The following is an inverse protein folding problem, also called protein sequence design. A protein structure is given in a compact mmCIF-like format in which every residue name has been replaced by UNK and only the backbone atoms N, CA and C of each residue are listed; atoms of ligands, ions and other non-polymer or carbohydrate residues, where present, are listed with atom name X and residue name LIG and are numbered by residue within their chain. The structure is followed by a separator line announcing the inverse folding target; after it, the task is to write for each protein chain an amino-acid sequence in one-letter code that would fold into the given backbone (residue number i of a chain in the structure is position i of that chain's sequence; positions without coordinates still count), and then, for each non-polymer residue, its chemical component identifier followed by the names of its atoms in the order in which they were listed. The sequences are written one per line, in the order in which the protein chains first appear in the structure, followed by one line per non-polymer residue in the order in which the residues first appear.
data_IF_963585993978
#
_entry.id   IF_963585993978
#
_cell.length_a   1.000
_cell.length_b   1.000
_cell.length_c   1.000
_cell.angle_alpha   90.00
_cell.angle_beta   90.00
_cell.angle_gamma   90.00
#
_symmetry.space_group_name_H-M   'P 1'
#
loop_
_entity.id
_entity.type
_entity.pdbx_description
1 polymer ?
#
# COMPACT_ATOMS: atom_id res chain seq x y z
N UNK A 1 20.00 14.04 33.56
CA UNK A 1 19.01 15.16 32.72
C UNK A 1 18.57 13.88 31.08
N UNK A 2 17.42 14.03 31.30
CA UNK A 2 16.97 12.97 29.80
C UNK A 2 17.26 13.70 29.21
N UNK A 3 18.25 13.77 28.04
CA UNK A 3 18.15 14.25 26.85
C UNK A 3 16.79 13.89 25.80
N UNK A 4 16.22 14.35 26.00
CA UNK A 4 14.83 14.29 24.70
C UNK A 4 15.96 14.42 23.47
N UNK A 5 15.81 13.22 23.10
CA UNK A 5 16.26 13.79 21.34
C UNK A 5 14.93 13.13 20.82
N UNK A 6 14.92 14.63 19.93
CA UNK A 6 14.22 14.63 19.05
C UNK A 6 14.41 14.43 17.28
N UNK A 7 13.43 13.74 17.00
CA UNK A 7 14.16 13.13 15.49
C UNK A 7 14.23 13.92 14.67
N UNK A 8 15.17 14.68 13.75
CA UNK A 8 15.04 15.75 13.07
C UNK A 8 13.59 15.86 11.75
N UNK A 9 13.63 16.88 11.66
CA UNK A 9 12.28 17.16 10.71
C UNK A 9 13.07 16.59 9.04
N UNK A 10 12.11 15.31 9.03
CA UNK A 10 12.02 15.26 7.67
C UNK A 10 10.87 15.55 6.54
N UNK A 11 11.21 15.11 5.15
CA UNK A 11 9.75 15.41 4.58
C UNK A 11 8.51 13.85 4.55
N UNK A 12 8.92 13.36 5.78
CA UNK A 12 7.46 12.18 6.20
C UNK A 12 7.26 12.55 7.41
N UNK A 13 8.13 12.81 8.57
CA UNK A 13 7.44 12.49 10.04
C UNK A 13 7.33 14.09 10.79
N UNK A 14 6.80 14.98 10.30
CA UNK A 14 6.27 16.67 10.21
C UNK A 14 5.08 16.54 11.24
N UNK A 15 3.73 15.29 11.44
CA UNK A 15 3.12 15.60 12.38
C UNK A 15 4.12 15.08 13.47
N UNK A 16 4.75 14.10 13.58
CA UNK A 16 5.52 13.58 14.67
C UNK A 16 6.07 14.61 15.14
N UNK A 17 7.02 15.36 14.72
CA UNK A 17 8.44 16.06 14.88
C UNK A 17 7.61 17.54 15.50
N UNK A 18 6.35 17.97 15.14
CA UNK A 18 5.40 18.99 15.17
C UNK A 18 4.84 19.17 17.12
N UNK A 19 4.20 17.71 16.82
CA UNK A 19 3.97 16.86 18.89
C UNK A 19 5.09 17.28 19.55
N UNK A 20 6.34 16.35 18.88
CA UNK A 20 7.56 16.33 20.01
C UNK A 20 8.03 18.14 20.05
N UNK A 21 8.45 19.06 19.10
CA UNK A 21 8.86 20.17 19.05
C UNK A 21 7.93 21.36 19.67
N UNK A 22 6.62 21.13 19.95
CA UNK A 22 5.60 22.47 20.73
C UNK A 22 5.90 21.54 22.23
N UNK A 23 6.22 20.18 22.28
CA UNK A 23 5.69 19.84 23.81
C UNK A 23 7.42 20.34 24.41
N UNK A 24 8.17 20.40 23.63
CA UNK A 24 9.84 20.81 23.95
C UNK A 24 9.50 22.47 24.31
N UNK A 25 8.91 23.28 23.30
CA UNK A 25 9.01 24.54 23.31
C UNK A 25 8.18 25.20 24.59
N UNK A 26 7.08 24.21 24.72
CA UNK A 26 6.31 24.27 26.20
C UNK A 26 7.22 24.03 27.41
N UNK A 27 8.00 23.48 27.30
CA UNK A 27 9.18 23.06 28.66
C UNK A 27 10.11 23.81 28.90
N UNK A 28 10.68 24.34 27.50
CA UNK A 28 11.28 25.63 27.41
C UNK A 28 10.75 27.37 28.05
N UNK A 29 9.39 27.20 27.78
CA UNK A 29 8.93 28.10 27.84
C UNK A 29 8.59 29.09 26.72
N UNK A 30 8.92 28.66 25.87
CA UNK A 30 9.36 29.49 24.26
C UNK A 30 8.56 29.02 23.39
N UNK A 31 7.36 28.48 23.63
CA UNK A 31 5.61 27.95 22.84
C UNK A 31 5.66 29.79 22.57
N UNK A 32 4.92 30.31 23.36
CA UNK A 32 4.48 31.76 23.06
C UNK A 32 4.73 32.17 22.25
N UNK A 33 6.60 32.47 21.64
CA UNK A 33 6.85 33.18 20.49
C UNK A 33 6.63 32.48 19.32
N UNK A 34 6.39 31.08 19.19
CA UNK A 34 6.46 30.53 18.17
C UNK A 34 4.96 30.62 17.68
N UNK A 35 3.97 30.12 18.41
CA UNK A 35 2.53 30.35 18.32
C UNK A 35 2.25 31.83 18.23
N UNK A 36 3.06 32.88 18.35
CA UNK A 36 3.09 33.88 18.57
C UNK A 36 1.43 34.77 19.26
N UNK A 37 1.23 34.20 20.96
CA UNK A 37 0.56 34.88 21.29
C UNK A 37 1.52 36.00 22.64
N UNK A 38 2.71 35.72 22.54
CA UNK A 38 3.97 36.73 22.41
C UNK A 38 4.18 37.63 21.46
N UNK A 39 3.63 38.41 20.47
CA UNK A 39 4.31 39.47 19.50
C UNK A 39 5.21 40.31 20.18
N UNK A 40 5.78 40.79 18.94
CA UNK A 40 6.83 41.29 18.99
C UNK A 40 6.51 42.87 19.59
N UNK A 41 7.00 43.08 20.74
CA UNK A 41 6.89 45.08 20.99
C UNK A 41 6.87 45.61 20.05
N UNK A 42 6.34 47.06 20.02
CA UNK A 42 6.90 47.68 18.93
C UNK A 42 7.51 48.76 19.62
N UNK A 43 8.33 49.15 19.16
CA UNK A 43 9.37 50.13 19.06
C UNK A 43 9.13 51.67 20.31
N UNK A 44 7.99 52.46 19.64
CA UNK A 44 7.72 53.36 20.28
C UNK A 44 6.76 52.86 21.65
N UNK A 45 6.26 52.03 22.14
CA UNK A 45 5.54 51.59 23.58
C UNK A 45 5.67 50.67 24.09
N UNK A 46 7.16 49.84 24.17
CA UNK A 46 8.00 48.98 25.05
C UNK A 46 9.28 49.48 25.17
N UNK A 47 9.72 49.37 26.42
CA UNK A 47 10.65 49.23 27.24
C UNK A 47 11.82 48.56 26.58
N UNK A 48 13.57 49.29 26.28
CA UNK A 48 14.09 48.57 25.66
C UNK A 48 14.85 47.12 26.12
N UNK A 49 14.25 47.34 27.56
CA UNK A 49 14.91 45.70 28.35
C UNK A 49 13.36 44.96 27.90
N UNK A 50 12.02 45.21 27.62
CA UNK A 50 11.24 44.04 27.19
C UNK A 50 11.77 43.71 25.36
N UNK A 51 12.49 44.83 24.81
CA UNK A 51 12.77 44.12 23.60
C UNK A 51 13.39 43.24 23.52
N UNK A 52 14.47 43.32 23.93
CA UNK A 52 15.79 42.22 24.83
C UNK A 52 15.32 41.31 25.12
N UNK A 53 14.65 41.15 25.72
CA UNK A 53 14.26 39.95 26.71
C UNK A 53 13.72 39.03 25.60
N UNK A 54 12.49 39.74 24.70
CA UNK A 54 11.39 39.09 23.82
C UNK A 54 12.72 38.72 22.69
N UNK A 55 13.40 39.52 22.17
CA UNK A 55 14.60 39.27 21.00
C UNK A 55 15.28 38.46 21.83
N UNK A 56 15.51 37.87 22.86
CA UNK A 56 16.52 36.67 23.30
C UNK A 56 15.90 35.80 23.48
N UNK A 57 14.27 35.80 23.97
CA UNK A 57 14.04 34.13 23.82
C UNK A 57 13.13 33.61 22.66
N UNK A 58 13.16 34.74 21.61
CA UNK A 58 12.69 34.61 20.26
C UNK A 58 13.46 33.72 19.46
N UNK A 59 15.13 34.35 19.48
CA UNK A 59 16.30 33.64 19.07
C UNK A 59 16.82 32.20 19.51
N UNK A 60 16.28 32.55 20.88
CA UNK A 60 16.15 30.67 21.22
C UNK A 60 15.64 29.77 20.88
N UNK A 61 14.39 30.37 20.67
CA UNK A 61 13.40 29.16 20.22
C UNK A 61 13.62 29.09 18.61
N UNK A 62 13.75 30.03 17.99
CA UNK A 62 14.64 29.93 16.54
C UNK A 62 15.48 29.17 16.22
N UNK A 63 16.72 28.86 17.25
CA UNK A 63 18.34 28.17 17.45
C UNK A 63 17.48 27.02 17.34
N UNK A 64 16.55 26.41 18.63
CA UNK A 64 15.93 25.47 18.55
C UNK A 64 15.18 24.54 17.66
N UNK A 65 14.14 25.27 17.19
CA UNK A 65 13.63 25.26 15.80
C UNK A 65 14.82 24.32 14.41
N UNK A 66 15.69 25.62 14.39
CA UNK A 66 16.84 25.39 13.59
C UNK A 66 17.66 23.99 13.31
N UNK A 67 18.14 24.05 14.56
CA UNK A 67 18.64 22.65 15.36
C UNK A 67 17.64 21.39 14.96
N UNK A 68 16.56 21.53 15.29
CA UNK A 68 15.96 20.27 15.08
C UNK A 68 15.19 19.95 13.80
N UNK A 69 16.05 20.48 12.62
CA UNK A 69 15.78 20.32 11.22
C UNK A 69 17.07 19.60 10.50
N UNK A 70 16.21 18.83 9.25
CA UNK A 70 17.30 18.24 8.20
C UNK A 70 17.99 19.01 7.53
N UNK A 71 19.04 19.19 6.69
CA UNK A 71 19.68 19.83 5.76
C UNK A 71 18.51 20.05 4.68
N UNK A 72 18.14 19.09 4.48
CA UNK A 72 17.28 19.23 3.49
C UNK A 72 15.99 20.11 3.44
N UNK A 73 15.36 19.85 4.38
CA UNK A 73 14.10 20.93 5.03
C UNK A 73 15.02 22.13 4.86
N UNK A 74 16.18 22.79 5.58
CA UNK A 74 16.84 23.87 6.51
C UNK A 74 17.05 24.79 4.76
N UNK A 75 16.98 24.46 3.91
CA UNK A 75 17.22 25.30 2.32
C UNK A 75 16.05 25.73 2.27
N UNK A 76 14.84 25.71 2.53
CA UNK A 76 13.27 26.02 2.41
C UNK A 76 13.36 27.00 3.22
N UNK A 77 14.22 27.35 4.36
CA UNK A 77 13.63 28.23 5.49
C UNK A 77 14.81 29.87 5.51
N UNK A 78 15.05 29.82 3.94
CA UNK A 78 15.97 30.84 3.84
C UNK A 78 15.07 32.40 4.17
N UNK A 79 15.90 33.84 4.63
CA UNK A 79 14.73 34.68 5.25
C UNK A 79 14.03 34.69 6.28
N UNK A 80 13.41 33.48 6.90
CA UNK A 80 13.00 33.64 8.21
C UNK A 80 13.54 34.63 9.29
N UNK A 81 12.68 35.67 9.88
CA UNK A 81 13.62 36.33 10.73
C UNK A 81 13.01 36.30 12.65
N UNK A 82 11.95 35.67 12.84
CA UNK A 82 11.34 35.25 13.70
C UNK A 82 11.17 33.56 14.05
N UNK A 83 10.95 33.20 15.21
CA UNK A 83 10.98 31.52 15.36
C UNK A 83 9.35 31.36 14.61
N UNK A 84 8.93 32.24 14.94
CA UNK A 84 7.29 32.38 14.31
C UNK A 84 7.04 32.02 12.83
N UNK A 85 8.34 32.92 11.95
CA UNK A 85 8.45 32.65 10.81
C UNK A 85 8.67 31.63 10.36
N UNK A 86 9.91 30.63 10.53
CA UNK A 86 10.46 29.48 10.92
C UNK A 86 9.15 28.62 10.82
N UNK A 87 8.10 28.56 11.84
CA UNK A 87 7.04 27.35 12.27
C UNK A 87 6.42 27.68 11.16
N UNK A 88 5.30 28.59 10.67
CA UNK A 88 4.85 28.95 9.56
C UNK A 88 5.42 28.45 8.28
N UNK A 89 6.51 28.89 8.05
CA UNK A 89 7.33 28.11 6.71
C UNK A 89 7.33 26.68 6.85
N UNK A 90 7.50 26.05 7.81
CA UNK A 90 7.35 24.98 7.90
C UNK A 90 6.13 24.03 7.78
N UNK A 91 5.20 24.58 8.44
CA UNK A 91 4.12 24.44 8.30
C UNK A 91 3.31 24.17 6.92
N UNK A 92 3.51 25.41 5.97
CA UNK A 92 3.24 25.68 4.83
C UNK A 92 3.84 24.80 3.75
N UNK A 93 5.41 24.45 4.03
CA UNK A 93 5.89 23.07 3.06
C UNK A 93 5.12 21.83 3.41
N UNK A 94 4.83 21.44 4.50
CA UNK A 94 4.37 20.32 4.74
C UNK A 94 2.59 20.35 4.21
N UNK A 95 2.27 21.53 4.01
CA UNK A 95 0.65 21.58 3.49
C UNK A 95 0.76 21.90 2.24
N UNK A 96 1.90 22.28 1.79
CA UNK A 96 1.56 22.21 0.15
C UNK A 96 2.23 20.89 -0.45
N UNK A 97 3.15 19.96 0.31
CA UNK A 97 3.54 18.76 0.33
C UNK A 97 2.14 17.74 0.19
N UNK A 98 1.13 18.44 0.90
CA UNK A 98 -0.43 17.36 1.46
C UNK A 98 -1.20 17.18 0.11
N UNK A 99 -1.67 17.75 -0.75
CA UNK A 99 -1.54 17.28 -2.20
C UNK A 99 -1.61 16.45 -3.20
N UNK A 100 0.12 16.95 -2.95
CA UNK A 100 1.16 16.12 -4.09
C UNK A 100 1.22 14.62 -3.65
N UNK A 101 1.39 14.45 -1.97
CA UNK A 101 2.06 13.11 -1.55
C UNK A 101 0.33 12.61 -1.06
N UNK A 102 -0.54 13.16 -1.74
CA UNK A 102 -2.04 12.34 -1.72
C UNK A 102 -2.34 12.06 -2.89
N UNK A 103 -2.13 12.61 -3.95
CA UNK A 103 -2.36 12.39 -5.67
C UNK A 103 -1.11 11.19 -5.57
N UNK A 104 -0.10 11.42 -5.27
CA UNK A 104 1.18 10.29 -5.40
C UNK A 104 0.55 9.15 -4.99
N UNK A 105 0.19 8.79 -3.61
CA UNK A 105 -0.48 7.82 -2.89
C UNK A 105 -1.30 6.88 -3.42
N UNK A 106 -2.79 7.87 -4.03
CA UNK A 106 -3.33 7.59 -4.49
C UNK A 106 -3.16 6.74 -6.12
N UNK A 107 -2.18 7.69 -6.82
CA UNK A 107 -1.72 7.22 -8.21
C UNK A 107 -1.08 5.96 -7.63
N UNK A 108 -0.46 5.65 -6.75
CA UNK A 108 0.16 4.44 -6.72
C UNK A 108 -0.74 3.37 -6.40
N UNK A 109 -1.80 3.51 -5.55
CA UNK A 109 -2.65 2.28 -5.12
C UNK A 109 -3.24 2.39 -6.12
N UNK A 110 -3.65 3.11 -6.97
CA UNK A 110 -4.62 2.93 -8.43
C UNK A 110 -3.93 2.66 -9.41
N UNK A 111 -2.68 2.55 -10.21
CA UNK A 111 -1.91 2.25 -10.79
C UNK A 111 -0.76 1.04 -10.96
N UNK A 112 -0.89 0.83 -9.77
CA UNK A 112 0.57 -0.30 -9.05
C UNK A 112 -0.56 -1.94 -9.61
N UNK A 113 -0.09 -2.43 -10.46
CA UNK A 113 -0.16 -3.41 -10.57
C UNK A 113 0.63 -4.36 -10.98
N UNK A 114 1.18 -5.78 -10.01
CA UNK A 114 1.15 -6.63 -9.46
C UNK A 114 1.44 -7.58 -11.14
N UNK A 115 3.11 -7.93 -11.88
CA UNK A 115 3.31 -8.37 -12.47
C UNK A 115 3.57 -10.20 -12.03
N UNK A 116 3.91 -11.16 -12.86
CA UNK A 116 3.70 -12.89 -12.78
C UNK A 116 5.01 -12.86 -12.60
N UNK A 117 6.12 -11.83 -12.33
CA UNK A 117 7.54 -12.06 -11.75
C UNK A 117 7.76 -11.72 -10.22
N UNK A 118 7.02 -10.82 -9.98
CA UNK A 118 6.85 -10.03 -8.62
C UNK A 118 6.20 -11.53 -7.36
N UNK A 119 6.97 -10.90 -6.69
CA UNK A 119 6.58 -11.76 -4.45
C UNK A 119 5.13 -10.88 -4.49
N UNK A 120 4.48 -11.90 -4.04
CA UNK A 120 3.08 -11.52 -3.46
C UNK A 120 3.05 -10.76 -2.47
N UNK A 121 4.18 -11.00 -1.65
CA UNK A 121 4.38 -10.53 0.35
C UNK A 121 4.63 -9.18 -0.31
N UNK A 122 5.50 -9.11 -0.86
CA UNK A 122 6.22 -7.82 -1.08
C UNK A 122 5.49 -6.65 -1.62
N UNK A 123 4.47 -7.22 -2.61
CA UNK A 123 3.39 -6.44 -3.15
C UNK A 123 2.32 -6.37 -2.08
N UNK A 124 2.06 -7.49 -1.30
CA UNK A 124 0.86 -7.05 -0.28
C UNK A 124 1.63 -6.04 0.70
N UNK A 125 2.45 -5.68 0.66
CA UNK A 125 2.83 -5.17 2.00
C UNK A 125 3.11 -3.83 1.73
N UNK A 126 3.19 -3.69 0.29
CA UNK A 126 3.63 -2.27 -0.40
C UNK A 126 2.13 -1.44 -0.47
N UNK A 127 1.32 -2.66 -0.99
CA UNK A 127 -0.59 -2.22 -1.02
C UNK A 127 -1.18 -1.27 -0.01
N UNK A 128 -0.66 -2.57 1.53
CA UNK A 128 -1.22 -2.07 2.85
C UNK A 128 -0.55 -1.13 3.32
N UNK A 129 0.69 -0.59 2.76
CA UNK A 129 1.28 0.59 3.29
C UNK A 129 0.94 1.57 2.82
N UNK A 130 0.65 1.18 1.72
CA UNK A 130 -0.02 3.11 0.90
C UNK A 130 -1.42 3.55 1.31
N UNK A 131 -2.31 1.94 1.75
CA UNK A 131 -3.34 2.01 2.37
C UNK A 131 -3.22 3.00 3.59
N UNK A 132 -2.54 2.26 4.52
CA UNK A 132 -1.71 3.41 5.64
C UNK A 132 -1.62 4.48 5.85
N UNK A 133 -0.93 5.20 4.61
CA UNK A 133 -0.33 5.99 4.55
C UNK A 133 -1.11 7.11 4.14
N UNK A 134 -2.55 6.44 3.09
CA UNK A 134 -3.68 7.71 2.84
C UNK A 134 -4.69 7.79 4.42
N UNK A 135 -4.64 6.72 5.35
CA UNK A 135 -5.86 6.93 6.17
C UNK A 135 -4.86 7.67 7.26
N UNK A 136 -3.42 7.96 7.30
CA UNK A 136 -3.18 8.82 8.74
C UNK A 136 -3.18 10.28 7.64
N UNK A 137 -3.57 9.85 6.44
CA UNK A 137 -3.67 11.30 5.67
C UNK A 137 -5.04 11.62 5.83
N UNK A 138 -5.65 11.53 6.17
CA UNK A 138 -7.01 11.62 6.26
C UNK A 138 -8.23 11.20 4.89
N UNK A 139 -7.58 10.42 4.47
CA UNK A 139 -8.08 9.93 2.86
C UNK A 139 -8.18 8.55 3.11
N UNK A 140 -9.83 8.40 3.76
CA UNK A 140 -10.97 7.42 3.56
C UNK A 140 -10.93 6.85 1.91
N UNK A 141 -11.02 5.53 2.13
CA UNK A 141 -11.09 5.01 0.68
C UNK A 141 -12.28 3.49 1.25
N UNK A 142 -13.41 3.60 0.69
CA UNK A 142 -14.37 2.58 0.76
C UNK A 142 -13.67 1.33 0.93
N UNK A 143 -13.84 0.57 1.79
CA UNK A 143 -13.17 -1.09 1.97
C UNK A 143 -13.73 -1.69 0.76
N UNK A 144 -14.73 -1.78 0.34
CA UNK A 144 -15.00 -2.86 -0.94
C UNK A 144 -14.53 -2.14 -1.59
N UNK A 145 -14.31 -0.73 -2.72
CA UNK A 145 -13.55 -0.77 -3.23
C UNK A 145 -12.07 -1.28 -3.18
N UNK A 146 -11.83 -1.10 -1.78
CA UNK A 146 -10.24 -1.49 -1.84
C UNK A 146 -10.02 -3.06 -2.17
N UNK A 147 -10.64 -3.64 -1.50
CA UNK A 147 -10.89 -4.84 -2.22
C UNK A 147 -10.98 -5.10 -3.48
N UNK A 148 -11.69 -4.66 -4.48
CA UNK A 148 -11.28 -4.70 -5.89
C UNK A 148 -10.48 -4.03 -6.15
N UNK A 149 -9.92 -2.87 -6.16
CA UNK A 149 -8.66 -2.90 -6.20
C UNK A 149 -7.69 -3.24 -5.93
N UNK A 150 -7.72 -4.26 -4.97
CA UNK A 150 -6.53 -5.58 -4.77
C UNK A 150 -6.53 -6.62 -5.74
N UNK A 151 -7.98 -6.52 -5.66
CA UNK A 151 -8.75 -8.30 -7.00
C UNK A 151 -7.63 -7.37 -8.42
N UNK A 152 -7.82 -6.80 -8.68
CA UNK A 152 -7.81 -6.18 -9.80
C UNK A 152 -6.88 -5.88 -10.41
N UNK A 153 -5.85 -5.65 -9.11
CA UNK A 153 -4.35 -5.31 -9.35
C UNK A 153 -3.11 -6.48 -9.71
N UNK A 154 -3.97 -7.37 -9.10
CA UNK A 154 -3.13 -8.64 -9.57
C UNK A 154 -3.07 -9.39 -11.25
N UNK A 155 -2.32 -9.88 -11.40
CA UNK A 155 -1.90 -10.89 -12.88
C UNK A 155 -2.99 -11.30 -13.62
N UNK A 156 -3.10 -11.53 -14.49
CA UNK A 156 -3.87 -12.30 -14.91
C UNK A 156 -3.80 -13.96 -14.73
N UNK A 157 -2.21 -14.60 -14.30
CA UNK A 157 -2.69 -15.25 -13.69
C UNK A 157 -3.01 -15.89 -12.68
N UNK A 158 -3.56 -14.51 -11.68
CA UNK A 158 -4.75 -15.51 -10.64
C UNK A 158 -5.85 -14.95 -10.94
N UNK A 159 -6.50 -15.31 -12.22
CA UNK A 159 -7.77 -15.04 -12.46
C UNK A 159 -8.85 -16.15 -12.08
N UNK A 160 -8.10 -17.89 -11.46
CA UNK A 160 -9.02 -18.38 -10.89
C UNK A 160 -9.78 -17.79 -9.71
N UNK A 161 -8.66 -16.69 -8.33
CA UNK A 161 -9.18 -16.59 -7.37
C UNK A 161 -10.35 -15.10 -7.86
N UNK A 162 -9.73 -14.31 -8.91
CA UNK A 162 -10.86 -13.09 -9.06
C UNK A 162 -12.12 -13.87 -9.78
N UNK A 163 -12.46 -15.25 -10.19
CA UNK A 163 -13.72 -15.49 -10.60
C UNK A 163 -14.38 -16.18 -9.56
N UNK A 164 -13.60 -16.91 -8.46
CA UNK A 164 -13.99 -17.28 -7.59
C UNK A 164 -14.76 -16.41 -6.32
N UNK A 165 -14.20 -14.91 -6.58
CA UNK A 165 -15.00 -14.00 -5.70
C UNK A 165 -16.20 -13.00 -6.73
N UNK A 166 -15.79 -12.98 -7.87
CA UNK A 166 -17.43 -12.76 -8.41
C UNK A 166 -18.49 -13.63 -8.10
N UNK A 167 -17.94 -15.18 -8.57
CA UNK A 167 -19.04 -15.83 -8.28
C UNK A 167 -19.97 -15.87 -6.75
N UNK A 168 -18.82 -15.26 -6.53
CA UNK A 168 -19.53 -15.70 -5.00
C UNK A 168 -20.52 -14.32 -4.48
N UNK A 169 -21.31 -14.84 -3.51
CA UNK A 169 -22.43 -13.90 -2.81
C UNK A 169 -22.32 -12.39 -2.73
N UNK A 170 -20.95 -12.62 -1.83
CA UNK A 170 -20.18 -11.31 -0.77
C UNK A 170 -19.04 -10.85 -1.01
N UNK A 171 -19.10 -9.93 -1.20
CA UNK A 171 -17.50 -9.33 -1.55
C UNK A 171 -16.67 -9.95 0.12
N UNK A 172 -15.70 -10.64 0.25
CA UNK A 172 -14.67 -10.69 1.09
C UNK A 172 -13.91 -9.21 1.59
N UNK A 173 -14.18 -9.14 2.83
CA UNK A 173 -13.06 -8.16 3.33
C UNK A 173 -11.72 -8.22 3.03
N UNK A 174 -10.92 -6.86 3.00
CA UNK A 174 -9.51 -7.31 2.98
C UNK A 174 -8.86 -7.84 3.50
N UNK A 175 -8.94 -8.49 4.59
CA UNK A 175 -7.81 -8.95 5.74
C UNK A 175 -8.32 -10.80 5.19
N UNK A 176 -9.32 -10.98 4.62
CA UNK A 176 -10.08 -12.13 4.14
C UNK A 176 -9.30 -12.69 2.57
N UNK A 177 -9.71 -11.49 1.92
CA UNK A 177 -9.13 -11.47 0.56
C UNK A 177 -7.73 -11.37 0.42
N UNK A 178 -6.67 -10.86 1.72
CA UNK A 178 -5.46 -11.08 1.93
C UNK A 178 -5.20 -12.47 1.67
N UNK A 179 -5.59 -13.17 2.77
CA UNK A 179 -5.21 -14.61 3.13
C UNK A 179 -5.53 -15.23 2.38
N UNK A 180 -6.50 -15.32 1.07
CA UNK A 180 -7.18 -16.25 0.02
C UNK A 180 -5.71 -16.09 -0.99
N UNK A 181 -5.87 -14.95 -1.15
CA UNK A 181 -4.54 -14.54 -2.42
C UNK A 181 -2.95 -15.39 -2.08
N UNK A 182 -2.62 -15.03 -0.69
CA UNK A 182 -1.37 -15.47 -0.65
C UNK A 182 -1.61 -17.30 -0.32
N UNK A 183 -2.56 -17.94 0.08
CA UNK A 183 -3.49 -18.94 -0.14
C UNK A 183 -3.03 -19.92 -1.40
N UNK A 184 -3.64 -18.60 -2.62
CA UNK A 184 -3.43 -19.24 -4.11
C UNK A 184 -2.32 -19.18 -4.34
N UNK A 185 -1.45 -18.37 -3.91
CA UNK A 185 -0.01 -17.86 -4.00
C UNK A 185 0.50 -19.66 -3.85
N UNK A 186 0.88 -19.77 -2.48
CA UNK A 186 1.53 -21.27 -1.99
C UNK A 186 0.70 -22.36 -2.80
N UNK A 187 -0.37 -22.67 -3.31
CA UNK A 187 -0.66 -23.47 -4.31
C UNK A 187 -0.21 -23.73 -5.24
N UNK A 188 0.58 -22.35 -5.89
CA UNK A 188 0.76 -22.26 -7.23
C UNK A 188 2.33 -22.32 -7.35
N UNK A 189 2.97 -22.23 -5.89
CA UNK A 189 4.24 -22.81 -6.17
C UNK A 189 5.07 -24.07 -5.52
N UNK A 190 3.72 -24.77 -4.76
CA UNK A 190 3.97 -26.14 -4.53
C UNK A 190 3.54 -26.90 -6.16
N UNK A 191 2.42 -26.42 -6.43
CA UNK A 191 1.87 -27.17 -8.13
C UNK A 191 3.43 -27.12 -8.91
N UNK A 192 4.26 -26.00 -8.84
CA UNK A 192 5.00 -25.94 -9.89
C UNK A 192 6.32 -26.71 -8.93
N UNK A 193 6.89 -27.25 -8.27
CA UNK A 193 7.73 -27.91 -7.59
C UNK A 193 7.41 -29.42 -8.48
N UNK A 194 6.20 -29.84 -8.03
CA UNK A 194 5.76 -31.25 -8.52
C UNK A 194 6.21 -31.49 -10.07
N UNK A 195 6.04 -30.50 -11.17
CA UNK A 195 5.97 -30.43 -12.31
C UNK A 195 7.51 -30.71 -13.02
N UNK A 196 8.47 -29.73 -11.97
CA UNK A 196 9.71 -30.06 -11.96
C UNK A 196 10.84 -31.66 -11.18
N UNK A 197 10.08 -32.33 -10.95
CA UNK A 197 10.33 -33.43 -10.74
C UNK A 197 9.85 -35.10 -11.43
N UNK A 198 9.81 -34.56 -12.50
CA UNK A 198 9.01 -35.30 -13.68
C UNK A 198 9.64 -35.64 -14.17
N UNK A 199 11.35 -36.06 -14.67
CA UNK A 199 12.54 -36.30 -15.75
C UNK A 199 13.23 -37.10 -15.39
N UNK A 200 13.01 -38.36 -14.99
CA UNK A 200 13.79 -39.46 -15.17
C UNK A 200 14.46 -39.94 -16.16
N UNK A 201 15.19 -40.51 -16.85
CA UNK A 201 15.30 -40.93 -17.79
C UNK A 201 15.70 -42.74 -17.81
N UNK A 202 14.55 -43.45 -18.23
CA UNK A 202 14.58 -45.39 -17.91
C UNK A 202 15.98 -45.56 -18.21
N UNK A 203 16.71 -46.43 -17.38
CA UNK A 203 17.42 -47.32 -17.56
C UNK A 203 16.56 -48.82 -17.58
N UNK A 204 17.01 -48.97 -18.69
CA UNK A 204 16.79 -50.46 -19.23
C UNK A 204 17.20 -51.62 -18.70
N UNK A 205 16.29 -52.10 -17.68
CA UNK A 205 17.04 -53.36 -17.45
C UNK A 205 16.09 -54.53 -17.54
N UNK A 206 16.63 -55.05 -18.48
CA UNK A 206 16.40 -56.72 -19.10
C UNK A 206 16.71 -57.90 -17.78
N UNK A 207 15.31 -58.21 -17.58
CA UNK A 207 15.21 -59.39 -17.22
C UNK A 207 14.24 -60.49 -16.98
N UNK A 208 13.74 -62.05 -17.69
CA UNK A 208 12.79 -62.66 -17.58
C UNK A 208 13.21 -63.58 -16.86
N UNK A 209 12.47 -64.18 -16.58
CA UNK A 209 11.09 -64.86 -16.62
C UNK A 209 10.05 -65.17 -15.63
N UNK A 210 9.19 -65.99 -15.85
CA UNK A 210 8.23 -67.08 -16.20
C UNK A 210 6.95 -67.04 -16.58
N UNK A 211 6.20 -67.05 -17.21
CA UNK A 211 4.60 -67.99 -17.58
C UNK A 211 4.25 -68.93 -16.41
N UNK A 212 2.66 -67.55 -15.72
CA UNK A 212 1.70 -68.59 -15.78
C UNK A 212 0.55 -67.66 -16.75
N UNK A 213 -0.94 -68.24 -16.85
CA UNK A 213 -2.09 -68.41 -17.61
C UNK A 213 -3.23 -67.86 -16.10
N UNK A 214 -4.21 -67.56 -16.55
CA UNK A 214 -5.27 -67.01 -16.41
C UNK A 214 -6.13 -65.43 -15.78
N UNK A 215 -7.03 -65.43 -17.13
CA UNK A 215 -8.41 -64.49 -17.31
C UNK A 215 -8.54 -64.13 -15.91
N UNK A 216 -8.70 -62.43 -15.94
CA UNK A 216 -10.63 -61.74 -15.67
C UNK A 216 -10.18 -60.15 -15.58
N UNK A 217 -11.05 -60.21 -16.64
CA UNK A 217 -11.66 -58.59 -16.25
C UNK A 217 -11.58 -57.84 -14.85
N UNK A 218 -11.30 -56.56 -14.72
CA UNK A 218 -11.75 -55.73 -13.95
C UNK A 218 -11.11 -54.31 -14.45
N UNK A 219 -12.15 -53.36 -14.31
CA UNK A 219 -11.88 -52.21 -14.90
C UNK A 219 -11.52 -51.24 -13.48
N UNK A 220 -10.17 -50.50 -13.91
CA UNK A 220 -10.05 -49.74 -12.55
C UNK A 220 -10.88 -48.59 -12.66
N UNK A 221 -11.48 -48.50 -11.45
CA UNK A 221 -12.07 -47.09 -10.74
C UNK A 221 -11.27 -46.24 -10.33
N UNK A 222 -10.57 -44.99 -10.84
CA UNK A 222 -9.54 -44.18 -10.25
C UNK A 222 -10.69 -43.53 -10.18
N UNK A 223 -10.75 -43.49 -8.88
CA UNK A 223 -11.82 -42.17 -7.74
C UNK A 223 -11.31 -40.95 -7.65
N UNK A 224 -11.26 -40.39 -9.19
CA UNK A 224 -10.95 -39.07 -9.42
C UNK A 224 -11.29 -37.76 -8.15
N UNK A 225 -10.59 -37.39 -7.56
CA UNK A 225 -11.16 -36.51 -6.62
C UNK A 225 -11.63 -35.19 -6.96
N UNK A 226 -12.97 -35.09 -6.28
CA UNK A 226 -14.28 -34.39 -7.50
C UNK A 226 -13.71 -32.98 -7.46
N UNK A 227 -13.08 -32.27 -8.37
CA UNK A 227 -12.66 -30.94 -8.12
C UNK A 227 -14.44 -30.26 -7.86
N UNK A 228 -14.39 -29.63 -6.56
CA UNK A 228 -15.98 -28.79 -6.55
C UNK A 228 -15.95 -27.16 -6.56
N UNK A 229 -15.61 -27.06 -7.37
CA UNK A 229 -15.42 -25.59 -8.24
C UNK A 229 -16.31 -25.47 -9.20
N UNK A 230 -16.93 -24.35 -9.39
CA UNK A 230 -17.69 -23.99 -10.89
C UNK A 230 -16.36 -23.37 -11.55
N UNK A 231 -16.46 -23.73 -12.73
CA UNK A 231 -15.80 -24.00 -14.20
C UNK A 231 -16.35 -21.82 -14.70
N UNK A 232 -15.19 -21.38 -14.80
CA UNK A 232 -15.51 -19.64 -14.96
C UNK A 232 -15.91 -19.55 -16.68
N UNK A 233 -15.39 -20.57 -17.40
CA UNK A 233 -16.20 -21.02 -19.09
C UNK A 233 -17.29 -21.24 -19.16
N UNK A 234 -17.76 -22.30 -18.48
CA UNK A 234 -19.34 -22.94 -19.17
C UNK A 234 -20.23 -22.69 -17.79
N UNK A 235 -19.74 -22.44 -16.71
CA UNK A 235 -20.58 -22.71 -15.13
C UNK A 235 -20.80 -24.20 -14.41
N UNK A 236 -20.50 -24.99 -14.98
CA UNK A 236 -20.30 -26.58 -14.80
C UNK A 236 -19.38 -26.50 -13.38
N UNK A 237 -19.58 -27.71 -12.71
CA UNK A 237 -18.68 -28.23 -11.70
C UNK A 237 -18.04 -29.21 -12.32
N UNK A 238 -16.74 -29.62 -11.22
CA UNK A 238 -15.87 -30.69 -11.63
C UNK A 238 -14.79 -30.51 -12.03
N UNK A 239 -14.22 -29.39 -12.91
CA UNK A 239 -13.08 -29.34 -13.93
C UNK A 239 -12.54 -27.54 -13.42
N UNK A 240 -11.39 -27.43 -13.98
CA UNK A 240 -10.76 -26.26 -13.97
C UNK A 240 -11.26 -25.85 -15.34
N UNK A 241 -10.86 -24.31 -15.63
CA UNK A 241 -10.50 -23.81 -16.61
C UNK A 241 -10.01 -24.34 -17.76
N UNK A 242 -8.76 -24.68 -17.64
CA UNK A 242 -7.52 -25.05 -18.08
C UNK A 242 -8.31 -25.96 -18.72
N UNK A 243 -9.24 -27.20 -18.08
CA UNK A 243 -10.05 -28.43 -18.31
C UNK A 243 -11.23 -28.59 -19.18
N UNK A 244 -11.35 -27.06 -19.55
CA UNK A 244 -12.78 -26.56 -20.06
C UNK A 244 -13.02 -27.15 -21.58
N UNK A 245 -13.94 -27.91 -21.81
CA UNK A 245 -14.34 -28.42 -23.49
C UNK A 245 -14.61 -27.50 -24.00
N UNK A 246 -15.17 -26.83 -23.73
CA UNK A 246 -16.16 -25.15 -24.08
C UNK A 246 -14.55 -24.09 -25.14
N UNK A 247 -14.22 -24.15 -26.07
CA UNK A 247 -13.34 -22.85 -27.20
C UNK A 247 -13.80 -21.76 -25.90
N UNK A 248 -13.01 -21.19 -25.86
CA UNK A 248 -13.06 -19.55 -25.62
C UNK A 248 -13.86 -19.05 -26.81
N UNK A 249 -15.24 -18.43 -26.17
CA UNK A 249 -15.43 -16.97 -27.33
C UNK A 249 -14.33 -16.09 -27.64
N UNK A 250 -13.76 -15.83 -28.61
CA UNK A 250 -13.52 -14.84 -29.11
C UNK A 250 -14.86 -13.75 -29.40
N UNK A 251 -14.61 -12.70 -28.12
CA UNK A 251 -15.49 -12.00 -28.74
C UNK A 251 -15.33 -10.72 -29.16
N UNK A 252 -16.05 -10.86 -30.70
CA UNK A 252 -16.12 -9.63 -31.47
C UNK A 252 -16.05 -8.27 -30.71
N UNK A 253 -14.87 -7.51 -31.03
CA UNK A 253 -15.29 -6.10 -30.74
C UNK A 253 -16.81 -5.43 -31.55
N UNK A 254 -17.49 -5.17 -30.58
CA UNK A 254 -17.87 -3.80 -31.49
C UNK A 254 -18.16 -2.48 -30.51
N UNK A 255 -18.27 -1.55 -31.06
CA UNK A 255 -17.61 -0.57 -30.33
C UNK A 255 -18.46 0.83 -29.83
N UNK A 256 -17.77 1.41 -28.68
CA UNK A 256 -18.54 2.57 -28.42
C UNK A 256 -19.81 2.58 -27.42
N UNK A 257 -20.04 2.89 -26.16
CA UNK A 257 -20.00 3.90 -25.34
C UNK A 257 -19.56 4.51 -24.62
N UNK A 258 -19.00 5.52 -24.92
CA UNK A 258 -18.16 6.69 -24.37
C UNK A 258 -19.31 7.39 -23.31
N UNK A 259 -19.63 7.11 -22.07
CA UNK A 259 -20.71 7.92 -20.73
C UNK A 259 -19.25 8.68 -20.77
N UNK A 260 -19.53 10.13 -21.22
CA UNK A 260 -19.12 11.25 -20.37
C UNK A 260 -19.72 11.20 -19.00
N UNK A 261 -19.33 11.41 -17.88
CA UNK A 261 -19.21 11.98 -16.60
C UNK A 261 -18.26 13.08 -16.42
N UNK A 262 -19.02 14.29 -17.19
CA UNK A 262 -18.74 15.32 -16.56
C UNK A 262 -19.70 16.34 -16.86
N UNK A 263 -20.79 16.95 -16.32
CA UNK A 263 -21.51 17.50 -16.30
C UNK A 263 -22.56 17.11 -15.05
N UNK A 264 -22.63 17.34 -13.71
CA UNK A 264 -23.31 17.44 -12.64
C UNK A 264 -22.97 17.99 -11.84
N UNK A 265 -22.05 19.01 -11.69
CA UNK A 265 -21.61 20.11 -10.60
C UNK A 265 -21.31 21.94 -11.62
N UNK A 266 -22.92 22.05 -11.79
CA UNK A 266 -22.83 23.51 -11.90
C UNK A 266 -23.78 24.00 -10.51
#
# INVERSE_FOLDING_TARGET
MNSVCIEMLSEDNYDIWKTQMEALLIKNERWEYVSGEKRKPELDTSSKAAQEEWSTADRKAKADLILSISPSVLEHIGGCETARDVWLKLESIDTSKGPMRKTSLLKQLTLHRMKDDDDIRDYMSKFFDTVSKLEAMNVGINKDLLAIMLLYSLPESYENIKCAIELSDELPNLDTLKVKILEESDARTQGNKSKLRGTTPARRAQWKPKKQKADKDKKESHEQNKFNVKCCRCRKMGHRVSECGMKADKDKNEEDESINILDSFI
#
